data_IF_714118396381
#
_entry.id   IF_714118396381
#
_cell.length_a   1.000
_cell.length_b   1.000
_cell.length_c   1.000
_cell.angle_alpha   90.00
_cell.angle_beta   90.00
_cell.angle_gamma   90.00
#
_symmetry.space_group_name_H-M   'P 1'
#
loop_
_entity.id
_entity.type
_entity.pdbx_description
1 polymer ?
#
# COMPACT_ATOMS: atom_id res chain seq x y z
N UNK A 1 -7.88 17.27 -13.92
CA UNK A 1 -7.13 18.01 -12.94
C UNK A 1 -8.14 17.68 -11.45
N UNK A 2 -7.37 17.88 -10.49
CA UNK A 2 -8.17 17.44 -9.05
C UNK A 2 -7.81 19.19 -8.18
N UNK A 3 -9.15 19.26 -7.65
CA UNK A 3 -9.27 20.51 -6.36
C UNK A 3 -9.64 19.61 -5.30
N UNK A 4 -9.37 20.02 -3.88
CA UNK A 4 -9.54 19.94 -2.85
C UNK A 4 -10.17 20.88 -1.64
N UNK A 5 -10.77 20.30 -1.00
CA UNK A 5 -11.50 21.26 0.51
C UNK A 5 -10.44 20.46 1.43
N UNK A 6 -10.11 20.56 2.53
CA UNK A 6 -10.03 20.47 3.90
C UNK A 6 -10.67 20.49 4.89
N UNK A 7 -11.92 20.53 5.47
CA UNK A 7 -12.59 21.00 6.75
C UNK A 7 -12.51 20.59 7.76
N UNK A 8 -12.50 21.35 8.73
CA UNK A 8 -12.31 21.06 10.36
C UNK A 8 -12.74 21.51 11.27
N UNK A 9 -14.37 21.76 11.93
CA UNK A 9 -15.25 22.76 12.46
C UNK A 9 -15.20 23.85 11.24
N UNK A 10 -15.10 25.01 12.15
CA UNK A 10 -14.87 26.34 11.26
C UNK A 10 -13.40 26.46 10.10
N UNK A 11 -12.85 25.82 10.24
CA UNK A 11 -11.42 25.46 9.50
C UNK A 11 -11.55 24.97 8.57
N UNK A 12 -11.52 25.93 7.05
CA UNK A 12 -11.13 25.28 5.90
C UNK A 12 -10.04 25.81 4.70
N UNK A 13 -8.97 25.01 4.37
CA UNK A 13 -8.39 25.18 3.33
C UNK A 13 -8.71 24.05 1.96
N UNK A 14 -8.22 24.56 1.13
CA UNK A 14 -8.60 24.46 -0.06
C UNK A 14 -7.19 24.63 -1.24
N UNK A 15 -7.42 23.37 -1.74
CA UNK A 15 -5.99 23.26 -2.97
C UNK A 15 -6.64 22.83 -4.46
N UNK A 16 -6.33 23.86 -5.20
CA UNK A 16 -6.32 23.60 -6.53
C UNK A 16 -5.33 23.37 -7.73
N UNK A 17 -5.78 22.56 -9.02
CA UNK A 17 -5.12 22.34 -9.98
C UNK A 17 -4.02 20.82 -9.28
N UNK A 18 -4.81 20.06 -8.69
CA UNK A 18 -3.62 19.25 -8.10
C UNK A 18 -3.48 18.49 -9.40
N UNK A 19 -2.36 18.06 -9.47
CA UNK A 19 -2.48 16.31 -10.77
C UNK A 19 -2.39 15.03 -9.95
N UNK A 20 -2.57 13.91 -10.64
CA UNK A 20 -2.85 12.93 -10.01
C UNK A 20 -2.47 12.43 -9.14
N UNK A 21 -0.78 12.29 -9.46
CA UNK A 21 0.11 11.58 -8.85
C UNK A 21 0.72 12.82 -7.30
N UNK A 22 0.53 13.80 -7.94
CA UNK A 22 0.54 14.83 -6.67
C UNK A 22 -0.58 14.57 -5.76
N UNK A 23 -2.26 14.64 -6.04
CA UNK A 23 -2.84 14.35 -5.33
C UNK A 23 -2.89 12.70 -4.26
N UNK A 24 -2.62 11.75 -5.35
CA UNK A 24 -1.99 10.91 -5.06
C UNK A 24 -1.51 10.06 -3.29
N UNK A 25 -0.19 11.01 -3.97
CA UNK A 25 0.88 10.93 -2.99
C UNK A 25 0.62 11.88 -1.63
N UNK A 26 0.66 13.25 -1.73
CA UNK A 26 0.63 14.31 -0.75
C UNK A 26 -0.80 13.89 -0.12
N UNK A 27 -1.84 13.43 -0.34
CA UNK A 27 -3.24 13.53 0.32
C UNK A 27 -3.69 12.32 0.11
N UNK A 28 -4.17 11.39 -0.83
CA UNK A 28 -4.89 10.37 -0.44
C UNK A 28 -3.93 8.90 -0.02
N UNK A 29 -2.88 8.43 -0.18
CA UNK A 29 -1.61 7.95 0.20
C UNK A 29 -1.94 8.10 2.01
N UNK A 30 -1.29 9.28 2.64
CA UNK A 30 -1.38 9.65 4.00
C UNK A 30 -3.06 9.74 4.68
N UNK A 31 -3.96 9.94 3.63
CA UNK A 31 -4.93 9.75 4.46
C UNK A 31 -5.42 8.65 4.52
N UNK A 32 -5.61 7.68 4.20
CA UNK A 32 -5.33 6.38 4.08
C UNK A 32 -4.84 5.71 5.09
N UNK A 33 -3.93 5.92 5.48
CA UNK A 33 -2.66 5.89 6.47
C UNK A 33 -3.29 6.18 7.81
N UNK A 34 -4.27 7.18 7.71
CA UNK A 34 -4.99 8.00 9.04
C UNK A 34 -3.02 8.74 9.35
N UNK A 35 -2.37 9.41 8.47
CA UNK A 35 -1.40 9.86 8.58
C UNK A 35 -2.11 11.53 8.53
N UNK A 36 -1.02 12.52 9.46
CA UNK A 36 -1.51 13.91 9.13
C UNK A 36 -1.31 14.52 8.07
N UNK A 37 -2.10 15.37 7.06
CA UNK A 37 -1.63 15.92 5.87
C UNK A 37 -1.14 17.30 6.59
N UNK A 38 -0.28 18.12 6.07
CA UNK A 38 0.03 19.30 6.03
C UNK A 38 -0.47 20.46 4.58
N UNK A 39 -1.30 20.83 4.84
CA UNK A 39 -1.32 21.65 3.93
C UNK A 39 -1.92 23.09 4.35
N UNK A 40 -0.79 24.39 3.32
CA UNK A 40 -1.06 25.85 4.12
C UNK A 40 -1.17 26.27 5.35
N UNK A 41 0.22 25.14 6.02
CA UNK A 41 0.43 25.44 7.55
C UNK A 41 0.01 25.19 8.48
N UNK A 42 -1.21 24.51 7.93
CA UNK A 42 -2.11 23.52 8.90
C UNK A 42 -1.85 22.03 8.95
N UNK A 43 -1.75 21.40 10.07
CA UNK A 43 -1.61 20.11 10.31
C UNK A 43 -3.55 19.61 10.03
N UNK A 44 -4.26 18.51 9.67
CA UNK A 44 -5.42 17.80 9.05
C UNK A 44 -5.15 16.51 9.47
N UNK A 45 -5.71 15.99 10.44
CA UNK A 45 -5.73 14.68 11.14
C UNK A 45 -7.18 14.37 10.14
N UNK A 46 -7.14 13.12 9.26
CA UNK A 46 -8.19 12.05 8.34
C UNK A 46 -9.01 11.82 9.98
N UNK A 47 -9.28 11.25 11.11
CA UNK A 47 -10.30 11.21 11.92
C UNK A 47 -11.07 12.75 12.20
N UNK A 48 -10.42 13.68 12.02
CA UNK A 48 -11.53 15.05 12.35
C UNK A 48 -11.76 15.49 12.10
N UNK A 49 -10.79 15.86 10.63
CA UNK A 49 -11.29 16.38 9.28
C UNK A 49 -12.19 15.92 8.11
N UNK A 50 -12.97 16.51 7.22
CA UNK A 50 -13.81 15.98 6.02
C UNK A 50 -12.66 16.42 5.03
N UNK A 51 -12.36 15.05 3.94
CA UNK A 51 -11.99 15.68 2.94
C UNK A 51 -12.96 15.76 1.70
N UNK A 52 -13.18 16.36 0.56
CA UNK A 52 -13.83 16.72 -0.40
C UNK A 52 -12.58 16.67 -1.83
N UNK A 53 -13.26 16.19 -2.62
CA UNK A 53 -12.24 16.42 -3.71
C UNK A 53 -13.44 16.31 -5.03
N UNK A 54 -12.74 17.36 -5.72
CA UNK A 54 -13.97 17.68 -7.23
C UNK A 54 -12.59 17.54 -8.22
N UNK A 55 -12.81 16.77 -9.40
CA UNK A 55 -12.10 16.52 -10.43
C UNK A 55 -12.90 17.48 -11.53
N UNK A 56 -12.13 18.39 -12.38
CA UNK A 56 -12.44 19.30 -13.50
C UNK A 56 -11.22 20.04 -14.12
N UNK A 57 -11.77 21.22 -14.79
CA UNK A 57 -11.05 22.08 -15.43
C UNK A 57 -10.02 22.71 -14.58
N UNK A 58 -8.40 22.86 -15.30
CA UNK A 58 -7.79 23.89 -14.54
C UNK A 58 -8.38 25.21 -13.94
N UNK A 59 -7.82 25.80 -12.88
CA UNK A 59 -8.20 26.86 -12.64
C UNK A 59 -7.68 27.87 -13.34
N UNK A 60 -7.85 29.95 -13.53
CA UNK A 60 -6.51 30.67 -13.85
C UNK A 60 -6.44 31.22 -12.55
N UNK A 61 -5.57 31.70 -12.46
CA UNK A 61 -4.97 32.17 -11.03
C UNK A 61 -5.96 33.22 -10.57
N UNK A 62 -6.43 34.05 -11.56
CA UNK A 62 -7.91 35.08 -11.16
C UNK A 62 -8.84 34.57 -11.11
N UNK A 63 -9.22 33.16 -11.30
CA UNK A 63 -10.47 32.85 -10.73
C UNK A 63 -10.15 32.64 -8.98
N UNK A 64 -8.89 31.84 -8.33
CA UNK A 64 -8.54 31.33 -7.59
C UNK A 64 -8.25 32.99 -6.53
N UNK A 65 -8.16 33.73 -6.94
CA UNK A 65 -7.55 35.00 -6.02
C UNK A 65 -8.65 35.41 -5.77
N UNK A 66 -9.38 35.58 -6.26
CA UNK A 66 -10.70 35.83 -5.69
C UNK A 66 -11.78 35.82 -4.64
N UNK A 67 -11.45 34.52 -4.16
CA UNK A 67 -12.03 33.17 -3.69
C UNK A 67 -13.35 32.71 -4.11
N UNK A 68 -13.18 33.04 -5.69
CA UNK A 68 -14.41 32.30 -6.61
C UNK A 68 -14.19 30.83 -6.94
N UNK A 69 -12.84 30.42 -6.69
CA UNK A 69 -12.33 29.16 -7.36
C UNK A 69 -13.13 28.00 -6.79
N UNK A 70 -13.42 28.17 -5.65
CA UNK A 70 -14.02 26.99 -4.93
C UNK A 70 -15.98 26.88 -5.74
N UNK A 71 -16.16 27.95 -5.66
CA UNK A 71 -17.61 28.48 -6.10
C UNK A 71 -17.62 27.53 -7.61
N UNK A 72 -16.82 28.22 -8.29
CA UNK A 72 -16.76 27.56 -9.88
C UNK A 72 -16.62 26.10 -9.32
N UNK A 73 -15.39 25.48 -9.25
CA UNK A 73 -15.06 24.01 -8.94
C UNK A 73 -16.09 23.37 -8.73
N UNK A 74 -17.12 23.98 -7.55
CA UNK A 74 -18.81 22.45 -6.97
C UNK A 74 -19.67 22.94 -8.01
N UNK A 75 -19.48 24.16 -8.86
CA UNK A 75 -20.58 24.01 -9.99
C UNK A 75 -20.46 23.24 -11.53
N UNK A 76 -18.98 23.39 -11.45
CA UNK A 76 -18.08 23.23 -13.04
C UNK A 76 -17.81 21.15 -12.81
N UNK A 77 -17.41 21.04 -12.02
CA UNK A 77 -16.56 20.05 -11.56
C UNK A 77 -17.25 19.02 -10.91
N UNK A 78 -16.92 17.49 -11.33
CA UNK A 78 -17.96 16.20 -10.49
C UNK A 78 -17.17 15.91 -8.85
N UNK A 79 -17.93 15.62 -8.21
CA UNK A 79 -17.54 15.50 -6.67
C UNK A 79 -17.05 13.75 -7.05
N UNK A 80 -15.05 13.61 -6.62
CA UNK A 80 -15.21 12.46 -6.98
C UNK A 80 -14.35 11.41 -5.76
N UNK A 81 -14.78 12.20 -4.97
CA UNK A 81 -14.38 11.59 -3.30
C UNK A 81 -14.16 10.54 -3.14
N UNK A 82 -15.51 9.68 -3.21
CA UNK A 82 -15.87 8.57 -2.75
C UNK A 82 -14.90 7.58 -3.89
N UNK A 83 -15.23 7.67 -4.86
CA UNK A 83 -14.24 6.76 -6.29
C UNK A 83 -13.33 6.63 -5.93
N UNK A 84 -12.43 7.79 -5.32
CA UNK A 84 -11.30 8.28 -5.19
C UNK A 84 -10.48 7.26 -4.29
N UNK A 85 -11.22 7.79 -3.21
CA UNK A 85 -10.80 7.08 -1.55
C UNK A 85 -11.30 5.06 -1.93
N UNK A 86 -12.21 4.97 -2.93
CA UNK A 86 -12.13 3.45 -2.98
C UNK A 86 -11.36 2.48 -3.62
N UNK A 87 -10.43 3.60 -5.32
CA UNK A 87 -9.98 2.95 -5.94
C UNK A 87 -8.12 2.70 -5.14
N UNK A 88 -7.71 3.85 -4.37
CA UNK A 88 -6.88 3.97 -3.57
C UNK A 88 -6.49 3.12 -2.65
N UNK A 89 -8.18 2.72 -1.74
CA UNK A 89 -8.14 1.72 -1.23
C UNK A 89 -7.59 -0.14 -2.15
N UNK A 90 -8.35 0.10 -2.89
CA UNK A 90 -8.20 -1.11 -4.11
C UNK A 90 -6.49 -1.39 -3.93
N UNK A 91 -6.31 -0.10 -4.63
CA UNK A 91 -4.60 -0.59 -4.97
C UNK A 91 -3.65 -0.25 -3.35
N UNK A 92 -3.80 0.13 -2.16
CA UNK A 92 -3.60 -0.43 -1.28
C UNK A 92 -3.52 -1.51 -1.07
N UNK A 93 -5.21 -2.05 -0.80
CA UNK A 93 -4.71 -3.93 -0.57
C UNK A 93 -4.28 -4.73 -1.71
N UNK A 94 -4.37 -4.27 -3.19
CA UNK A 94 -2.89 -4.65 -3.96
C UNK A 94 -1.79 -5.16 -3.44
N UNK A 95 -0.92 -4.59 -1.95
CA UNK A 95 -0.07 -4.89 -1.47
C UNK A 95 0.91 -3.62 -2.11
N UNK A 96 2.33 -4.25 -1.80
CA UNK A 96 3.49 -3.46 -2.61
C UNK A 96 3.74 -3.62 -3.81
N UNK A 97 3.87 -2.33 -4.59
CA UNK A 97 3.70 -2.39 -6.05
C UNK A 97 4.99 -2.98 -6.69
N UNK A 98 4.46 -3.31 -8.31
CA UNK A 98 5.28 -4.93 -8.62
C UNK A 98 7.34 -4.15 -8.65
N UNK A 99 7.42 -3.15 -8.78
CA UNK A 99 9.44 -3.17 -8.20
C UNK A 99 9.63 -3.87 -7.00
N UNK A 100 8.73 -3.21 -5.69
CA UNK A 100 9.22 -3.81 -4.68
C UNK A 100 9.38 -5.24 -4.35
N UNK A 101 8.32 -5.73 -5.42
CA UNK A 101 7.97 -7.31 -4.71
C UNK A 101 9.17 -7.80 -5.54
N UNK A 102 9.72 -7.72 -6.88
CA UNK A 102 10.22 -8.07 -7.64
C UNK A 102 11.83 -7.87 -7.08
N UNK A 103 12.02 -7.00 -6.59
CA UNK A 103 13.34 -6.79 -5.74
C UNK A 103 13.35 -7.43 -4.51
N UNK A 104 12.50 -7.66 -3.70
CA UNK A 104 12.54 -8.72 -2.57
C UNK A 104 12.17 -10.15 -3.47
N UNK A 105 11.37 -10.35 -4.14
CA UNK A 105 11.73 -11.80 -4.60
C UNK A 105 13.47 -12.33 -5.22
N UNK A 106 13.90 -11.11 -5.72
CA UNK A 106 15.17 -11.35 -6.34
C UNK A 106 16.23 -11.74 -4.78
N UNK A 107 15.95 -10.93 -3.98
CA UNK A 107 16.53 -10.98 -2.72
C UNK A 107 16.34 -12.25 -1.85
N UNK A 108 14.95 -12.47 -2.32
CA UNK A 108 14.71 -13.79 -0.79
C UNK A 108 15.55 -15.36 -1.98
N UNK A 109 15.41 -15.30 -3.44
CA UNK A 109 16.12 -16.22 -4.20
C UNK A 109 17.68 -16.32 -3.66
N UNK A 110 18.04 -15.21 -3.66
CA UNK A 110 19.54 -15.16 -3.03
C UNK A 110 19.69 -15.69 -1.41
N UNK A 111 18.71 -15.54 -0.47
CA UNK A 111 18.53 -16.02 0.60
C UNK A 111 18.72 -17.06 0.75
N UNK A 112 17.93 -17.70 -0.20
CA UNK A 112 17.48 -19.30 0.01
C UNK A 112 18.20 -20.01 -0.51
N UNK A 113 19.06 -19.48 -1.46
CA UNK A 113 20.29 -19.93 -2.03
C UNK A 113 21.58 -20.31 -0.55
N UNK A 114 21.17 -19.07 -0.02
CA UNK A 114 22.52 -19.15 1.25
C UNK A 114 22.33 -19.69 2.26
N UNK A 115 21.09 -20.58 2.28
CA UNK A 115 20.61 -21.51 3.46
C UNK A 115 19.03 -21.33 3.49
N UNK A 116 18.35 -22.76 4.15
CA UNK A 116 16.71 -22.25 4.40
C UNK A 116 16.48 -21.56 5.07
N UNK A 117 15.34 -20.97 4.59
CA UNK A 117 14.41 -19.81 6.00
C UNK A 117 13.38 -19.97 5.75
N UNK A 118 12.53 -20.04 7.19
CA UNK A 118 11.02 -19.63 7.57
C UNK A 118 10.40 -18.83 6.95
N UNK A 119 9.08 -19.12 6.72
CA UNK A 119 8.16 -17.57 6.30
C UNK A 119 7.75 -16.64 7.59
N UNK A 120 8.45 -16.63 8.62
CA UNK A 120 8.17 -16.27 9.95
C UNK A 120 9.49 -15.46 9.83
N UNK A 121 10.77 -15.82 9.72
CA UNK A 121 11.63 -14.99 9.00
C UNK A 121 11.18 -13.81 8.02
N UNK A 122 11.03 -14.18 6.79
CA UNK A 122 11.08 -13.75 6.32
C UNK A 122 10.01 -12.11 5.96
N UNK A 123 8.87 -11.96 7.41
CA UNK A 123 8.21 -11.48 7.76
C UNK A 123 8.98 -10.46 8.65
N UNK A 124 9.83 -10.89 9.63
CA UNK A 124 11.17 -10.38 10.07
C UNK A 124 12.09 -10.01 8.98
N UNK A 125 12.49 -9.92 8.30
CA UNK A 125 13.32 -9.55 7.14
C UNK A 125 12.58 -8.30 6.60
N UNK A 126 11.23 -8.53 6.00
CA UNK A 126 10.47 -7.71 5.58
C UNK A 126 9.82 -6.25 6.48
N UNK A 127 9.59 -6.40 7.83
CA UNK A 127 9.86 -5.49 8.66
C UNK A 127 11.35 -4.67 9.21
N UNK A 128 12.65 -5.37 8.72
CA UNK A 128 13.60 -4.69 8.78
C UNK A 128 13.85 -3.61 7.93
N UNK A 129 13.11 -4.20 6.58
CA UNK A 129 13.44 -3.45 5.02
C UNK A 129 12.44 -2.51 4.86
N UNK A 130 10.99 -2.58 5.84
CA UNK A 130 10.10 -1.49 5.51
C UNK A 130 9.56 -1.25 6.73
N UNK A 131 10.07 -0.44 7.91
CA UNK A 131 9.89 -0.33 9.19
C UNK A 131 8.68 0.75 9.34
N UNK A 132 8.18 1.12 7.92
CA UNK A 132 7.11 2.33 8.14
C UNK A 132 5.97 1.63 7.85
N UNK A 133 5.72 0.46 7.00
CA UNK A 133 4.66 -0.21 6.95
C UNK A 133 4.22 -0.79 7.42
N UNK A 134 2.65 -1.40 6.77
CA UNK A 134 1.54 -1.58 7.85
C UNK A 134 2.14 -3.23 7.95
N UNK A 135 1.61 -4.01 9.30
CA UNK A 135 2.24 -5.50 9.44
C UNK A 135 1.38 -5.85 8.00
N UNK A 136 -0.07 -5.57 7.79
CA UNK A 136 -0.28 -6.42 6.84
C UNK A 136 -0.32 -6.24 5.16
N UNK A 137 1.04 -5.40 5.22
CA UNK A 137 1.53 -5.08 3.52
C UNK A 137 3.10 -5.65 4.00
N UNK A 138 3.37 -6.24 4.67
CA UNK A 138 4.70 -6.66 5.04
C UNK A 138 3.88 -8.20 4.85
N UNK A 139 3.08 -8.55 5.14
CA UNK A 139 2.63 -9.81 5.40
C UNK A 139 2.27 -9.95 3.91
N UNK A 140 1.54 -9.28 3.26
CA UNK A 140 1.05 -9.37 1.58
C UNK A 140 2.68 -9.30 0.83
N UNK A 141 3.76 -8.68 1.31
CA UNK A 141 4.45 -8.70 0.44
C UNK A 141 5.29 -10.05 0.22
N UNK A 142 5.31 -10.42 1.36
CA UNK A 142 6.14 -12.49 2.07
C UNK A 142 4.91 -13.09 1.26
N UNK A 143 3.92 -12.75 1.15
CA UNK A 143 2.95 -14.05 1.27
C UNK A 143 2.97 -14.11 -0.46
N UNK A 144 2.86 -12.86 -1.25
CA UNK A 144 2.92 -12.96 -3.05
C UNK A 144 3.99 -12.97 -3.25
N UNK A 145 5.31 -13.05 -3.09
CA UNK A 145 6.57 -13.25 -3.25
C UNK A 145 6.70 -15.18 -3.09
N UNK A 146 6.07 -15.38 -1.80
CA UNK A 146 6.69 -17.10 -2.05
C UNK A 146 5.03 -17.88 -2.18
N UNK A 147 4.04 -17.09 -2.75
CA UNK A 147 3.19 -17.64 -3.61
C UNK A 147 4.08 -17.89 -5.12
N UNK A 148 4.43 -16.59 -5.89
CA UNK A 148 4.71 -16.61 -6.99
C UNK A 148 5.82 -17.60 -7.06
N UNK A 149 7.24 -17.30 -6.42
CA UNK A 149 8.37 -18.39 -6.45
C UNK A 149 8.12 -19.59 -6.27
N UNK A 150 7.38 -20.43 -6.06
CA UNK A 150 6.68 -21.38 -5.79
C UNK A 150 5.99 -21.92 -7.02
N UNK A 151 4.94 -20.97 -7.31
CA UNK A 151 4.96 -21.54 -8.71
C UNK A 151 5.92 -21.03 -9.99
N UNK A 152 6.82 -20.58 -9.85
CA UNK A 152 7.55 -20.22 -10.67
C UNK A 152 8.71 -21.80 -10.78
N UNK A 153 9.00 -22.31 -9.57
CA UNK A 153 10.25 -23.08 -9.21
C UNK A 153 11.40 -22.65 -9.32
N UNK A 154 11.17 -21.39 -8.15
CA UNK A 154 12.46 -20.94 -7.33
C UNK A 154 12.91 -21.35 -6.73
N UNK A 155 11.74 -21.41 -6.15
CA UNK A 155 11.69 -21.92 -3.88
C UNK A 155 11.14 -23.27 -3.91
N UNK A 156 11.16 -24.20 -3.39
CA UNK A 156 10.46 -25.03 -3.08
C UNK A 156 10.10 -25.45 -1.60
N UNK A 157 9.08 -25.42 -0.67
CA UNK A 157 8.64 -25.75 0.57
C UNK A 157 8.95 -26.99 0.88
N UNK A 158 9.52 -26.96 2.24
CA UNK A 158 9.76 -28.30 2.73
C UNK A 158 9.74 -28.32 4.30
N UNK A 159 8.62 -29.50 4.56
CA UNK A 159 8.44 -29.96 5.78
C UNK A 159 8.83 -31.03 6.72
N UNK A 160 9.95 -31.17 7.25
CA UNK A 160 9.72 -32.65 8.03
C UNK A 160 11.24 -33.28 7.26
N UNK A 161 11.92 -32.29 6.40
CA UNK A 161 12.62 -32.99 5.26
C UNK A 161 11.95 -33.51 3.90
N UNK A 162 10.95 -33.38 3.88
CA UNK A 162 10.15 -33.60 2.74
C UNK A 162 9.81 -32.35 1.61
N UNK A 163 10.18 -32.73 0.25
CA UNK A 163 9.10 -31.51 -0.62
C UNK A 163 7.61 -31.19 -0.67
N UNK A 164 6.95 -30.73 -0.01
CA UNK A 164 5.69 -29.88 -0.21
C UNK A 164 5.13 -29.94 -1.64
N UNK A 165 3.94 -30.86 -2.14
CA UNK A 165 3.53 -30.55 -3.78
C UNK A 165 2.52 -29.71 -3.43
N UNK A 166 2.13 -29.01 -4.92
CA UNK A 166 1.45 -28.09 -5.19
C UNK A 166 0.26 -27.84 -4.24
N UNK A 167 -0.27 -29.10 -3.96
CA UNK A 167 -1.58 -29.95 -3.44
C UNK A 167 -1.89 -29.05 -2.19
N UNK A 168 -0.39 -29.02 -1.30
CA UNK A 168 -0.52 -28.46 0.13
C UNK A 168 -0.02 -27.63 0.33
N UNK A 169 0.52 -26.62 -0.68
CA UNK A 169 0.31 -25.18 -0.67
C UNK A 169 -0.46 -24.10 0.23
N UNK A 170 -1.55 -24.51 -0.25
CA UNK A 170 -2.32 -23.30 0.14
C UNK A 170 -2.94 -23.45 1.71
N UNK A 171 -3.24 -24.94 1.52
CA UNK A 171 -3.62 -25.36 3.05
C UNK A 171 -2.40 -24.73 4.43
N UNK A 172 -1.04 -25.02 3.82
CA UNK A 172 -0.13 -24.65 4.61
C UNK A 172 0.72 -23.39 4.73
N UNK A 173 0.04 -22.73 3.61
CA UNK A 173 0.64 -21.01 3.45
C UNK A 173 -0.58 -19.95 3.87
N UNK A 174 -2.02 -20.66 3.92
CA UNK A 174 -3.15 -20.19 4.81
C UNK A 174 -2.64 -20.40 6.35
N UNK A 175 -2.30 -21.33 7.12
CA UNK A 175 -2.09 -21.81 8.53
C UNK A 175 -1.22 -20.82 9.20
N UNK A 176 -1.54 -20.20 10.23
CA UNK A 176 -1.04 -19.27 10.85
C UNK A 176 0.38 -19.78 11.33
N UNK A 177 0.39 -20.78 12.04
CA UNK A 177 1.44 -21.65 12.36
C UNK A 177 2.98 -21.83 11.03
N UNK A 178 2.68 -21.47 9.78
CA UNK A 178 3.85 -20.81 9.24
C UNK A 178 4.09 -19.64 9.00
N UNK A 179 3.39 -19.01 9.77
CA UNK A 179 3.90 -17.34 9.26
C UNK A 179 4.57 -17.04 11.02
N UNK A 180 4.05 -17.82 11.68
CA UNK A 180 4.58 -18.07 13.61
C UNK A 180 6.32 -18.30 13.49
N UNK A 181 6.78 -17.83 14.17
CA UNK A 181 8.34 -18.51 14.56
C UNK A 181 7.95 -19.52 15.31
N UNK A 182 8.35 -20.67 15.44
CA UNK A 182 8.26 -21.73 16.00
C UNK A 182 9.01 -22.76 15.14
N UNK A 183 8.77 -24.49 16.02
CA UNK A 183 9.35 -25.97 15.75
C UNK A 183 8.53 -26.35 14.47
N UNK A 184 8.84 -27.27 13.95
CA UNK A 184 8.19 -27.61 12.79
C UNK A 184 7.63 -26.36 11.78
N UNK A 185 7.69 -25.25 11.80
CA UNK A 185 7.46 -24.27 10.38
C UNK A 185 7.97 -24.84 9.14
N UNK A 186 7.32 -24.39 7.92
CA UNK A 186 7.94 -25.43 7.32
C UNK A 186 8.99 -24.14 6.12
N UNK A 187 10.29 -25.00 5.86
CA UNK A 187 11.57 -24.23 5.31
C UNK A 187 11.33 -23.55 4.30
N UNK A 188 11.51 -22.76 3.82
CA UNK A 188 11.90 -22.30 1.99
C UNK A 188 13.15 -22.38 1.46
N UNK A 189 13.98 -23.49 0.39
CA UNK A 189 14.79 -23.52 -0.09
C UNK A 189 14.98 -23.40 -1.48
N UNK A 190 16.55 -23.24 -1.75
CA UNK A 190 16.39 -22.89 -3.06
C UNK A 190 16.06 -24.01 -3.93
N UNK A 191 15.37 -24.08 -5.14
CA UNK A 191 15.04 -24.69 -6.17
C UNK A 191 16.70 -24.93 -6.77
N UNK A 192 16.39 -26.43 -7.11
CA UNK A 192 17.56 -27.25 -7.74
C UNK A 192 17.82 -27.03 -9.09
#
# INVERSE_FOLDING_TARGET
>A
MFHLELRQSIHVTRAFNLARDELERRILGPWLRGAAIELNDRRWEPQRARLTIYEGAALGVEEIGLGRGWAQVTRTGAEVTAGLLADARLQAHRGPGEPVLASFKAALIARCASGPSTVGELVAWASELHPGWRVSERLGLVERAVWELLHQGAIELHREQREVGAEEWEALLLAWTTWAPGAGSPLLVRAS
#
